data_IF_208798894865
#
_entry.id   IF_208798894865
#
_cell.length_a   1.000
_cell.length_b   1.000
_cell.length_c   1.000
_cell.angle_alpha   90.00
_cell.angle_beta   90.00
_cell.angle_gamma   90.00
#
_symmetry.space_group_name_H-M   'P 1'
#
loop_
_entity.id
_entity.type
_entity.pdbx_description
1 polymer ?
#
# COMPACT_ATOMS: atom_id res chain seq x y z
N UNK A 1 -23.62 12.01 8.28
CA UNK A 1 -22.42 11.10 8.58
C UNK A 1 -22.29 10.59 7.16
N UNK A 2 -21.25 11.84 6.60
CA UNK A 2 -20.69 11.34 5.13
C UNK A 2 -19.40 10.91 5.40
N UNK A 3 -19.45 9.45 4.55
CA UNK A 3 -18.21 8.42 4.55
C UNK A 3 -17.05 9.49 3.62
N UNK A 4 -16.15 9.58 4.50
CA UNK A 4 -14.54 9.88 4.37
C UNK A 4 -14.02 8.75 2.78
N UNK A 5 -14.36 9.27 1.72
CA UNK A 5 -13.42 8.35 0.77
C UNK A 5 -11.77 8.92 0.84
N UNK A 6 -11.34 8.63 1.03
CA UNK A 6 -9.94 8.95 0.66
C UNK A 6 -9.59 8.79 -0.30
N UNK A 7 -9.19 9.65 -1.45
CA UNK A 7 -8.19 9.44 -2.56
C UNK A 7 -7.51 9.64 -2.12
N UNK A 8 -6.63 8.94 -3.40
CA UNK A 8 -4.43 9.30 -2.82
C UNK A 8 -3.63 10.23 -2.82
N UNK A 9 -4.85 11.42 -2.75
CA UNK A 9 -4.12 12.43 -2.43
C UNK A 9 -4.50 13.07 -0.99
N UNK A 10 -5.31 12.20 -0.31
CA UNK A 10 -5.69 12.57 1.27
C UNK A 10 -5.14 11.43 2.55
N UNK A 11 -4.08 10.55 1.93
CA UNK A 11 -3.21 9.96 2.60
C UNK A 11 -1.93 10.62 2.94
N UNK A 12 -1.28 11.35 2.48
CA UNK A 12 -0.23 12.30 2.56
C UNK A 12 -0.80 13.33 3.85
N UNK A 13 -1.87 13.97 3.53
CA UNK A 13 -2.41 15.01 4.00
C UNK A 13 -2.64 14.41 5.62
N UNK A 14 -3.16 13.35 5.70
CA UNK A 14 -3.55 12.36 6.89
C UNK A 14 -2.23 11.81 7.56
N UNK A 15 -1.24 11.59 6.83
CA UNK A 15 -0.04 11.31 7.73
C UNK A 15 0.46 12.89 7.82
N UNK A 16 0.56 13.66 7.23
CA UNK A 16 1.06 15.08 7.66
C UNK A 16 0.27 15.51 9.02
N UNK A 17 -1.16 15.53 9.13
CA UNK A 17 -1.77 16.23 10.22
C UNK A 17 -1.73 15.35 11.23
N UNK A 18 -1.33 14.17 11.35
CA UNK A 18 -0.94 13.46 12.43
C UNK A 18 0.27 12.95 13.04
N UNK A 19 1.32 13.90 12.51
CA UNK A 19 2.75 13.12 12.19
C UNK A 19 3.00 11.80 12.20
N UNK A 20 2.44 11.23 11.27
CA UNK A 20 2.50 10.29 11.27
C UNK A 20 3.94 9.91 10.15
N UNK A 21 4.49 9.41 10.56
CA UNK A 21 6.11 8.37 9.22
C UNK A 21 5.84 7.47 9.39
N UNK A 22 5.24 6.71 7.65
CA UNK A 22 4.97 5.85 7.44
C UNK A 22 5.72 5.31 5.82
N UNK A 23 6.50 4.05 5.76
CA UNK A 23 6.42 4.19 4.53
C UNK A 23 5.52 4.40 3.41
N UNK A 24 5.60 4.43 2.17
CA UNK A 24 5.06 3.88 0.69
C UNK A 24 5.65 3.21 0.34
N UNK A 25 5.45 2.60 -0.96
CA UNK A 25 5.96 1.50 -2.31
C UNK A 25 5.52 2.50 -3.23
N UNK A 26 6.61 3.32 -3.96
CA UNK A 26 6.98 4.10 -4.79
C UNK A 26 6.37 3.35 -6.17
N UNK A 27 5.57 4.07 -6.66
CA UNK A 27 4.61 3.65 -8.15
C UNK A 27 3.76 3.03 -7.87
N UNK A 28 3.46 2.55 -6.81
CA UNK A 28 2.48 1.82 -6.19
C UNK A 28 0.91 3.16 -6.09
N UNK A 29 0.92 3.93 -5.88
CA UNK A 29 0.05 4.99 -5.13
C UNK A 29 -1.38 4.36 -6.11
N UNK A 30 -1.62 3.91 -6.75
CA UNK A 30 -2.79 3.34 -7.47
C UNK A 30 -3.35 2.67 -6.85
N UNK A 31 -2.71 1.54 -6.33
CA UNK A 31 -2.89 0.64 -5.56
C UNK A 31 -3.58 0.75 -3.76
N UNK A 32 -2.91 1.77 -3.32
CA UNK A 32 -3.26 2.22 -2.05
C UNK A 32 -5.10 2.19 -1.66
N UNK A 33 -5.02 1.12 -0.60
CA UNK A 33 -6.42 0.89 0.15
C UNK A 33 -6.77 1.91 1.33
N UNK A 34 -5.87 2.65 2.27
CA UNK A 34 -5.75 3.06 3.48
C UNK A 34 -4.57 2.89 4.29
N UNK A 35 -4.74 3.54 5.25
CA UNK A 35 -3.27 3.29 6.47
C UNK A 35 -4.06 2.06 7.88
N UNK A 36 -3.41 1.46 8.07
CA UNK A 36 -3.42 0.66 9.32
C UNK A 36 -3.58 1.43 10.44
N UNK A 37 -4.85 1.29 11.14
CA UNK A 37 -4.79 1.70 12.62
C UNK A 37 -4.27 0.83 13.96
N UNK A 38 -2.32 1.11 13.69
CA UNK A 38 -2.21 0.01 14.79
C UNK A 38 -1.80 0.89 16.05
N UNK A 39 -2.57 1.76 16.02
CA UNK A 39 -1.75 2.45 17.51
C UNK A 39 -2.29 1.82 18.47
N UNK A 40 -2.94 1.20 18.84
CA UNK A 40 -3.36 -0.01 20.18
C UNK A 40 -2.50 -0.77 20.22
N UNK A 41 -1.37 -0.99 19.85
CA UNK A 41 -0.29 -2.15 20.31
C UNK A 41 1.59 -1.66 20.18
N UNK A 42 1.11 -0.21 20.02
CA UNK A 42 2.92 0.04 19.94
C UNK A 42 3.43 0.13 18.70
N UNK A 43 2.87 -0.50 17.38
CA UNK A 43 3.20 -0.60 16.07
C UNK A 43 2.67 1.09 15.20
N UNK A 44 3.33 1.35 14.70
CA UNK A 44 3.44 2.36 13.72
C UNK A 44 2.36 1.95 12.66
N UNK A 45 1.56 3.22 12.58
CA UNK A 45 0.45 3.08 11.02
C UNK A 45 1.05 2.50 10.01
N UNK A 46 0.63 1.73 8.92
CA UNK A 46 1.31 0.96 7.65
C UNK A 46 0.46 1.67 7.07
N UNK A 47 1.24 2.06 5.44
CA UNK A 47 -0.01 2.07 4.21
C UNK A 47 -0.33 0.64 3.81
N UNK A 48 -1.59 0.61 3.46
CA UNK A 48 -1.99 -0.84 3.20
C UNK A 48 -2.15 -0.92 1.56
N UNK A 49 -2.07 -1.82 1.19
CA UNK A 49 -2.17 -1.80 -0.44
C UNK A 49 -2.78 -3.28 -1.00
N UNK A 50 -3.80 -2.97 -1.69
CA UNK A 50 -4.45 -4.50 -2.72
C UNK A 50 -3.00 -5.25 -4.00
N UNK A 51 -2.68 -6.28 -3.24
CA UNK A 51 -1.80 -7.27 -4.50
C UNK A 51 -2.49 -7.21 -5.82
N UNK A 52 -3.70 -7.31 -6.06
CA UNK A 52 -4.49 -7.57 -7.39
C UNK A 52 -3.85 -6.11 -8.15
N UNK A 53 -4.20 -4.86 -7.31
CA UNK A 53 -3.88 -3.61 -8.07
C UNK A 53 -2.42 -3.81 -8.42
N UNK A 54 -1.94 -3.73 -7.16
CA UNK A 54 -0.37 -3.77 -7.40
C UNK A 54 0.82 -5.00 -8.58
N UNK A 55 -0.18 -5.52 -9.21
CA UNK A 55 0.24 -6.66 -9.97
C UNK A 55 -0.48 -5.87 -11.30
N UNK A 56 -1.77 -5.25 -11.53
CA UNK A 56 -2.18 -4.84 -12.67
C UNK A 56 -1.62 -3.50 -12.69
N UNK A 57 -0.72 -2.82 -12.14
CA UNK A 57 0.10 -1.61 -12.23
C UNK A 57 1.05 -2.29 -13.12
N UNK A 58 1.69 -3.09 -12.59
CA UNK A 58 3.40 -3.57 -12.90
C UNK A 58 2.68 -4.29 -14.75
N UNK A 59 1.49 -4.64 -14.73
CA UNK A 59 1.02 -5.23 -16.08
C UNK A 59 0.97 -3.95 -16.88
N UNK A 60 0.27 -2.83 -16.59
CA UNK A 60 0.18 -1.41 -17.20
C UNK A 60 1.60 -0.94 -17.85
N UNK A 61 2.36 -1.27 -16.68
CA UNK A 61 3.68 -0.01 -17.37
C UNK A 61 4.40 -1.68 -18.06
N UNK A 62 4.02 -2.65 -18.86
CA UNK A 62 4.40 -3.31 -19.54
C UNK A 62 5.54 -4.70 -19.34
N UNK A 63 4.81 -5.48 -17.71
CA UNK A 63 5.21 -6.85 -17.54
C UNK A 63 4.39 -7.58 -18.21
N UNK A 64 4.69 -8.97 -18.42
CA UNK A 64 3.88 -9.99 -18.32
C UNK A 64 2.74 -10.15 -16.95
N UNK A 65 1.65 -11.04 -16.72
CA UNK A 65 0.78 -10.82 -15.82
C UNK A 65 1.74 -11.83 -14.76
N UNK A 66 2.50 -12.64 -15.56
CA UNK A 66 3.37 -13.32 -14.82
C UNK A 66 4.43 -13.29 -13.94
N UNK A 67 5.08 -12.38 -15.05
CA UNK A 67 6.09 -11.32 -14.65
C UNK A 67 5.95 -10.27 -13.35
N UNK A 68 4.87 -10.12 -13.44
CA UNK A 68 4.52 -8.86 -12.44
C UNK A 68 3.78 -9.39 -11.08
N UNK A 69 3.43 -10.88 -11.46
CA UNK A 69 3.50 -11.95 -9.90
C UNK A 69 4.31 -12.00 -9.13
N UNK A 70 5.88 -12.32 -10.18
CA UNK A 70 7.26 -12.93 -9.50
C UNK A 70 7.71 -11.61 -9.30
N UNK A 71 7.64 -10.31 -9.91
CA UNK A 71 8.10 -9.55 -9.48
C UNK A 71 7.74 -8.79 -7.96
N UNK A 72 6.75 -8.69 -8.06
CA UNK A 72 5.82 -8.36 -6.89
C UNK A 72 6.57 -9.25 -5.60
N UNK A 73 6.58 -10.39 -5.59
CA UNK A 73 6.61 -11.00 -4.58
C UNK A 73 8.03 -10.85 -3.90
N UNK A 74 9.05 -11.13 -5.04
CA UNK A 74 10.17 -10.80 -4.69
C UNK A 74 10.84 -9.26 -4.88
N UNK A 75 10.04 -8.44 -4.97
CA UNK A 75 11.02 -7.50 -4.68
C UNK A 75 10.22 -6.45 -3.66
N UNK A 76 8.69 -6.53 -4.26
CA UNK A 76 7.82 -5.35 -2.96
C UNK A 76 7.56 -6.73 -1.62
N UNK A 77 6.52 -7.72 -1.87
CA UNK A 77 6.06 -7.99 -0.67
C UNK A 77 7.21 -9.00 -0.05
N UNK A 78 8.84 -9.13 -0.15
CA UNK A 78 10.17 -9.45 0.91
C UNK A 78 10.42 -8.34 1.38
N UNK A 79 10.43 -6.96 1.41
CA UNK A 79 10.66 -6.16 2.20
C UNK A 79 10.78 -6.21 3.74
N UNK A 80 11.85 -6.78 4.35
CA UNK A 80 11.74 -6.98 6.23
C UNK A 80 12.25 -5.85 6.70
N UNK A 81 11.49 -4.71 6.36
CA UNK A 81 12.13 -3.13 6.99
C UNK A 81 10.86 -3.02 8.30
N UNK A 82 11.14 -2.70 9.26
CA UNK A 82 10.33 -2.06 9.84
C UNK A 82 9.32 -0.83 9.41
N UNK A 83 8.45 -0.75 9.72
CA UNK A 83 7.49 0.02 9.16
C UNK A 83 7.07 -0.28 7.25
N UNK A 84 7.66 -1.49 6.88
CA UNK A 84 7.02 -1.88 5.65
C UNK A 84 5.62 -1.54 5.30
N UNK A 85 5.41 -1.60 3.89
CA UNK A 85 3.61 -1.48 3.67
C UNK A 85 3.36 -3.18 3.90
N UNK A 86 1.69 -2.83 4.22
CA UNK A 86 1.28 -4.10 4.01
C UNK A 86 0.38 -4.19 2.89
N UNK A 87 0.42 -5.36 2.47
CA UNK A 87 0.17 -6.50 1.19
C UNK A 87 -0.98 -7.15 1.54
N UNK A 88 -2.31 -6.74 1.29
CA UNK A 88 -3.22 -7.65 1.59
C UNK A 88 -4.12 -8.10 -0.16
N UNK A 89 -4.60 -9.40 -0.05
CA UNK A 89 -5.44 -9.84 -1.47
C UNK A 89 -6.86 -9.20 -1.36
N UNK A 90 -7.39 -8.55 -1.43
CA UNK A 90 -8.74 -7.84 -1.43
C UNK A 90 -10.21 -9.08 -2.77
N UNK A 91 -9.34 -9.40 -3.14
CA UNK A 91 -10.24 -10.42 -4.38
C UNK A 91 -10.10 -12.22 -4.18
N UNK A 92 -11.58 -13.01 -3.81
CA UNK A 92 -11.56 -14.48 -3.51
C UNK A 92 -12.89 -14.89 -4.20
#
# INVERSE_FOLDING_TARGET
>A
MSQLMISNKDIHDYCLERDLSVLTADGFEGAILGISDCIAHGYDPRVVYSIERCIDILVKDGMSHEEAIEYFYYNCNSAFVEGAPVFIHTEF
#
